data_IF_584231395050
#
_entry.id   IF_584231395050
#
_cell.length_a   1.000
_cell.length_b   1.000
_cell.length_c   1.000
_cell.angle_alpha   90.00
_cell.angle_beta   90.00
_cell.angle_gamma   90.00
#
_symmetry.space_group_name_H-M   'P 1'
#
loop_
_entity.id
_entity.type
_entity.pdbx_description
1 polymer ?
#
# COMPACT_ATOMS: atom_id res chain seq x y z
N UNK A 1 -25.85 2.61 9.77
CA UNK A 1 -24.95 2.50 8.79
C UNK A 1 -25.06 1.95 7.82
N UNK A 2 -24.53 2.79 6.65
CA UNK A 2 -24.98 3.41 5.58
C UNK A 2 -24.74 2.29 4.37
N UNK A 3 -26.06 1.96 3.82
CA UNK A 3 -25.94 1.17 2.41
C UNK A 3 -25.48 1.35 1.35
N UNK A 4 -24.07 1.21 1.21
CA UNK A 4 -23.48 1.55 -0.28
C UNK A 4 -22.75 0.20 0.07
N UNK A 5 -22.92 -0.18 -1.18
CA UNK A 5 -21.96 -1.27 -1.83
C UNK A 5 -20.39 -1.22 -1.83
N UNK A 6 -19.77 -2.26 -1.44
CA UNK A 6 -18.24 -2.10 -1.48
C UNK A 6 -17.93 -2.19 -2.87
N UNK A 7 -17.25 -1.09 -3.68
CA UNK A 7 -16.84 -1.03 -4.74
C UNK A 7 -15.79 -2.30 -4.85
N UNK A 8 -15.58 -2.93 -6.33
CA UNK A 8 -14.45 -4.38 -6.59
C UNK A 8 -13.13 -3.15 -7.32
N UNK A 9 -12.57 -4.24 -7.44
CA UNK A 9 -10.99 -3.48 -8.05
C UNK A 9 -11.47 -3.18 -9.37
N UNK A 10 -12.19 -4.06 -9.96
CA UNK A 10 -13.14 -3.45 -10.99
C UNK A 10 -13.84 -2.72 -11.67
N UNK A 11 -14.67 -1.83 -10.64
CA UNK A 11 -14.98 -1.15 -10.79
C UNK A 11 -14.20 0.23 -11.01
N UNK A 12 -13.44 0.12 -10.08
CA UNK A 12 -12.34 1.35 -10.27
C UNK A 12 -11.14 1.57 -11.09
N UNK A 13 -10.89 0.19 -12.01
CA UNK A 13 -10.31 0.34 -13.23
C UNK A 13 -11.43 0.87 -14.20
N UNK A 14 -12.50 0.73 -14.43
CA UNK A 14 -13.63 1.10 -15.48
C UNK A 14 -13.72 2.87 -15.22
N UNK A 15 -13.57 2.62 -13.98
CA UNK A 15 -13.55 4.88 -13.76
C UNK A 15 -12.25 5.23 -14.27
N UNK A 16 -11.44 4.90 -13.59
CA UNK A 16 -9.59 5.46 -13.89
C UNK A 16 -9.88 4.92 -15.29
N UNK A 17 -9.91 4.58 -16.37
CA UNK A 17 -10.05 4.41 -17.63
C UNK A 17 -10.62 5.03 -18.53
N UNK A 18 -12.40 5.62 -17.95
CA UNK A 18 -13.66 6.42 -18.46
C UNK A 18 -12.44 7.69 -17.94
N UNK A 19 -11.80 8.22 -17.21
CA UNK A 19 -10.88 9.64 -16.69
C UNK A 19 -10.05 9.64 -17.41
N UNK A 20 -9.37 8.68 -17.79
CA UNK A 20 -7.85 8.74 -19.05
C UNK A 20 -8.11 8.59 -20.11
N UNK A 21 -10.16 8.69 -20.51
CA UNK A 21 -10.92 9.16 -21.89
C UNK A 21 -10.28 7.41 -22.84
N UNK A 22 -10.34 6.63 -22.14
CA UNK A 22 -10.12 5.15 -22.87
C UNK A 22 -8.62 4.55 -22.66
N UNK A 23 -7.85 5.32 -22.19
CA UNK A 23 -6.44 4.96 -21.72
C UNK A 23 -6.22 3.77 -20.08
N UNK A 24 -5.42 3.27 -20.49
CA UNK A 24 -4.74 2.42 -19.65
C UNK A 24 -4.74 2.91 -18.32
N UNK A 25 -5.15 2.20 -17.04
CA UNK A 25 -4.56 2.74 -15.97
C UNK A 25 -3.30 2.36 -15.45
N UNK A 26 -2.56 1.68 -15.84
CA UNK A 26 -1.31 0.83 -16.27
C UNK A 26 -0.45 1.75 -17.04
N UNK A 27 -0.80 2.70 -17.38
CA UNK A 27 0.12 4.10 -18.13
C UNK A 27 0.13 5.18 -16.87
N UNK A 28 -0.53 4.95 -15.52
CA UNK A 28 -0.25 5.88 -14.10
C UNK A 28 0.64 4.98 -13.49
N UNK A 29 1.36 4.42 -13.86
CA UNK A 29 2.86 3.64 -13.41
C UNK A 29 4.19 4.20 -13.29
N UNK A 30 4.47 4.70 -12.08
CA UNK A 30 5.67 5.86 -11.94
C UNK A 30 6.81 4.82 -11.80
N UNK A 31 7.52 4.80 -12.41
CA UNK A 31 9.06 3.66 -12.56
C UNK A 31 10.37 5.12 -11.51
N UNK A 32 10.67 4.63 -10.58
CA UNK A 32 11.67 5.28 -9.97
C UNK A 32 12.91 5.25 -10.58
N UNK A 33 13.65 5.75 -10.41
CA UNK A 33 15.10 5.85 -10.95
C UNK A 33 15.93 4.57 -11.06
N UNK A 34 15.27 3.92 -9.20
CA UNK A 34 15.16 2.63 -9.23
C UNK A 34 15.29 1.65 -9.73
N UNK A 35 14.68 1.54 -10.83
CA UNK A 35 13.56 0.65 -11.65
C UNK A 35 12.58 0.01 -10.74
N UNK A 36 11.68 0.49 -9.70
CA UNK A 36 10.38 0.06 -9.06
C UNK A 36 9.54 0.75 -9.68
N UNK A 37 8.67 -0.21 -10.16
CA UNK A 37 7.01 0.59 -10.09
C UNK A 37 6.20 0.86 -9.49
N UNK A 38 6.02 1.77 -9.31
CA UNK A 38 4.85 2.09 -8.45
C UNK A 38 3.55 2.46 -9.08
N UNK A 39 2.69 1.21 -8.32
CA UNK A 39 1.42 1.00 -9.07
C UNK A 39 0.65 2.51 -8.45
N UNK A 40 -0.64 2.45 -9.19
CA UNK A 40 -1.56 3.94 -8.87
C UNK A 40 -2.43 4.11 -7.97
N UNK A 41 -2.32 2.50 -7.76
CA UNK A 41 -3.35 1.81 -6.35
C UNK A 41 -2.85 0.57 -5.96
N UNK A 42 -2.76 1.22 -4.42
CA UNK A 42 -2.41 -0.29 -3.66
C UNK A 42 -3.74 -0.75 -2.73
N UNK A 43 -4.33 -2.00 -2.33
CA UNK A 43 -5.29 -2.53 -2.23
C UNK A 43 -4.97 -3.57 -0.94
N UNK A 44 -5.88 -3.96 0.45
CA UNK A 44 -5.53 -5.07 0.87
C UNK A 44 -4.87 -6.20 0.75
N UNK A 45 -5.69 -6.36 -0.92
CA UNK A 45 -4.89 -7.81 -1.55
C UNK A 45 -3.45 -7.48 -2.00
N UNK A 46 -2.57 -6.49 -2.10
CA UNK A 46 -1.09 -6.12 -1.61
C UNK A 46 -0.63 -6.52 -0.86
N UNK A 47 -1.41 -6.70 0.24
CA UNK A 47 -0.52 -7.33 1.93
C UNK A 47 -0.89 -8.72 2.32
N UNK A 48 -1.60 -9.53 0.90
CA UNK A 48 -1.35 -11.37 1.40
C UNK A 48 -0.39 -11.69 1.59
N UNK A 49 0.75 -11.41 0.79
CA UNK A 49 1.92 -12.21 0.92
C UNK A 49 3.12 -11.81 2.13
N UNK A 50 2.60 -11.06 2.26
CA UNK A 50 3.79 -10.37 3.94
C UNK A 50 3.59 -10.97 4.50
N UNK A 51 4.89 -11.39 4.92
CA UNK A 51 4.69 -11.89 6.12
C UNK A 51 4.96 -11.86 7.67
N UNK A 52 5.46 -10.26 7.71
CA UNK A 52 5.99 -9.27 8.55
C UNK A 52 4.67 -8.40 8.93
N UNK A 53 3.51 -8.63 8.52
CA UNK A 53 2.52 -7.85 8.96
C UNK A 53 2.10 -8.00 10.14
N UNK A 54 2.21 -9.18 11.00
CA UNK A 54 1.79 -9.50 12.50
C UNK A 54 3.13 -8.89 13.40
N UNK A 55 4.53 -8.67 12.84
CA UNK A 55 5.65 -8.62 13.46
C UNK A 55 5.46 -6.93 14.45
N UNK A 56 6.34 -7.07 15.70
CA UNK A 56 5.91 -6.04 16.85
C UNK A 56 7.48 -5.42 16.81
N UNK A 57 7.61 -4.30 16.98
CA UNK A 57 9.09 -3.37 17.06
C UNK A 57 9.45 -4.19 18.24
N UNK A 58 11.36 -3.93 17.93
CA UNK A 58 12.07 -5.12 19.29
C UNK A 58 12.23 -5.73 18.99
N UNK A 59 11.53 -7.10 18.44
CA UNK A 59 11.30 -8.40 18.32
C UNK A 59 11.85 -8.89 16.57
N UNK A 60 12.76 -10.07 16.49
CA UNK A 60 12.89 -10.14 15.53
C UNK A 60 12.04 -10.34 14.26
N UNK A 61 12.05 -10.12 13.09
CA UNK A 61 13.14 -9.52 12.30
C UNK A 61 13.16 -7.90 12.17
N UNK A 62 12.95 -7.13 13.46
CA UNK A 62 12.58 -5.82 13.43
C UNK A 62 12.44 -4.89 12.68
N UNK A 63 11.78 -5.59 11.53
CA UNK A 63 11.37 -4.32 10.15
C UNK A 63 10.43 -3.18 10.78
N UNK A 64 9.78 -3.05 12.23
CA UNK A 64 9.20 -2.36 12.71
C UNK A 64 10.07 -1.31 14.16
N UNK A 65 10.96 -1.59 13.67
CA UNK A 65 11.97 -1.10 14.84
C UNK A 65 12.77 -1.99 15.59
N UNK A 66 13.94 -1.65 16.16
CA UNK A 66 15.09 -1.66 17.08
C UNK A 66 14.92 -1.98 18.12
N UNK A 67 13.72 -1.19 18.97
CA UNK A 67 12.93 -0.68 20.71
C UNK A 67 11.68 -1.26 20.53
N UNK A 68 11.28 -1.93 21.93
CA UNK A 68 10.05 -2.13 21.48
C UNK A 68 8.84 -0.77 22.17
N UNK A 69 9.25 0.40 22.07
CA UNK A 69 8.70 1.73 22.34
C UNK A 69 9.00 2.72 21.37
N UNK A 70 9.94 2.22 20.56
CA UNK A 70 10.84 3.37 19.54
C UNK A 70 10.81 4.16 19.68
N UNK A 71 9.68 5.41 19.46
CA UNK A 71 10.52 7.16 19.63
C UNK A 71 8.90 7.31 20.59
N UNK A 72 8.19 6.55 21.36
CA UNK A 72 7.26 7.16 21.86
C UNK A 72 7.69 7.44 23.49
N UNK A 73 8.84 6.37 23.52
CA UNK A 73 9.68 6.36 24.65
C UNK A 73 10.46 7.51 25.00
N UNK A 74 11.45 7.73 23.60
CA UNK A 74 12.80 8.51 23.42
C UNK A 74 12.71 9.08 22.06
N UNK A 75 12.61 10.25 21.56
CA UNK A 75 12.58 10.32 20.28
C UNK A 75 14.27 10.35 19.51
N UNK A 76 13.63 10.57 18.48
CA UNK A 76 15.19 10.38 17.79
C UNK A 76 15.99 11.41 17.83
N UNK A 77 17.57 11.16 17.76
CA UNK A 77 18.52 12.23 18.18
C UNK A 77 19.22 12.30 16.76
#
# INVERSE_FOLDING_TARGET
>A
MTDFPNPSLEDWQALAKKDLRGRSPEELVRETPEGIPVKPLYTAADLEEMEHLGSLPGIAPFLRGPRATMYTNRPWT
#
